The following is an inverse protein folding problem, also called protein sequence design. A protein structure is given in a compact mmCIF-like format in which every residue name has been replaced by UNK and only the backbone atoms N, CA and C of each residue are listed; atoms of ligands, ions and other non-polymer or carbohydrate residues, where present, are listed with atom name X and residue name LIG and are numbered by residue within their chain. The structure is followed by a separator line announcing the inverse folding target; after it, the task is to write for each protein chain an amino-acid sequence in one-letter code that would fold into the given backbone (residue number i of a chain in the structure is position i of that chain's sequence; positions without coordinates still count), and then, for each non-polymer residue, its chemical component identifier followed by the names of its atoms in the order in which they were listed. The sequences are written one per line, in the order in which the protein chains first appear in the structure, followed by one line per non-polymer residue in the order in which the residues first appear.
data_IF_652623457181
#
_entry.id   IF_652623457181
#
_cell.length_a   1.000
_cell.length_b   1.000
_cell.length_c   1.000
_cell.angle_alpha   90.00
_cell.angle_beta   90.00
_cell.angle_gamma   90.00
#
_symmetry.space_group_name_H-M   'P 1'
#
loop_
_entity.id
_entity.type
_entity.pdbx_description
1 polymer ?
#
# COMPACT_ATOMS: atom_id res chain seq x y z
N UNK A 1 -5.70 10.33 9.56
CA UNK A 1 -6.74 9.53 9.17
C UNK A 1 -5.86 8.48 8.85
N UNK A 2 -5.26 7.19 9.60
CA UNK A 2 -4.84 6.21 9.06
C UNK A 2 -5.76 5.35 8.01
N UNK A 3 -4.54 4.93 6.83
CA UNK A 3 -5.24 3.76 5.98
C UNK A 3 -3.96 2.91 5.32
N UNK A 4 -4.24 1.74 5.50
CA UNK A 4 -3.59 0.49 5.03
C UNK A 4 -4.10 0.04 3.75
N UNK A 5 -3.19 0.11 2.45
CA UNK A 5 -3.60 -0.10 1.39
C UNK A 5 -3.82 -1.39 0.71
N UNK A 6 -4.31 -1.70 0.03
CA UNK A 6 -4.01 -2.87 -0.62
C UNK A 6 -3.10 -3.38 -1.67
N UNK A 7 -2.45 -4.58 -1.15
CA UNK A 7 -0.83 -5.40 -1.50
C UNK A 7 -1.06 -6.20 -3.10
N UNK A 8 -1.84 -5.87 -3.80
CA UNK A 8 -1.94 -6.47 -4.94
C UNK A 8 -2.79 -6.08 -5.64
N UNK A 9 -2.23 -6.24 -7.37
CA UNK A 9 -3.16 -5.21 -8.44
C UNK A 9 -4.35 -5.86 -9.04
N UNK A 10 -4.00 -7.28 -8.35
CA UNK A 10 -5.20 -8.27 -9.18
C UNK A 10 -4.97 -9.85 -8.21
N UNK A 11 -6.49 -10.34 -7.98
CA UNK A 11 -6.03 -11.42 -7.86
C UNK A 11 -5.08 -12.24 -7.91
N UNK A 12 -4.91 -12.34 -9.69
CA UNK A 12 -4.22 -13.24 -10.25
C UNK A 12 -2.41 -12.97 -9.61
N UNK A 13 -1.99 -11.67 -8.90
CA UNK A 13 -0.94 -11.17 -8.55
C UNK A 13 -1.14 -11.61 -7.59
N UNK A 14 -1.97 -12.19 -6.58
CA UNK A 14 -1.59 -12.44 -4.96
C UNK A 14 -2.02 -13.74 -4.91
N UNK A 15 -2.32 -14.60 -6.10
CA UNK A 15 -2.18 -15.97 -6.13
C UNK A 15 -0.78 -16.26 -6.65
N UNK A 16 -0.53 -15.81 -7.75
CA UNK A 16 1.68 -15.86 -8.17
C UNK A 16 2.48 -15.48 -7.40
N UNK A 17 2.38 -14.46 -6.36
CA UNK A 17 2.79 -13.97 -5.12
C UNK A 17 3.15 -15.26 -4.16
N UNK A 18 1.73 -15.94 -3.73
CA UNK A 18 1.49 -16.74 -3.01
C UNK A 18 2.11 -17.86 -3.39
N UNK A 19 1.98 -18.57 -4.85
CA UNK A 19 2.40 -19.71 -5.36
C UNK A 19 4.16 -19.57 -5.53
N UNK A 20 4.79 -18.06 -5.23
CA UNK A 20 5.93 -18.25 -5.28
C UNK A 20 6.77 -18.52 -3.83
N UNK A 21 6.21 -17.62 -3.05
CA UNK A 21 6.61 -18.00 -1.81
C UNK A 21 6.59 -19.59 -1.14
N UNK A 22 5.37 -20.03 -1.29
CA UNK A 22 5.58 -21.30 -1.28
C UNK A 22 6.11 -22.46 -1.77
N UNK A 23 6.81 -22.06 -2.98
CA UNK A 23 7.87 -22.49 -3.92
C UNK A 23 9.04 -22.27 -3.11
N UNK A 24 9.39 -21.64 -2.68
CA UNK A 24 10.75 -21.02 -2.28
C UNK A 24 10.21 -21.45 -0.56
N UNK A 25 9.43 -22.09 -0.06
CA UNK A 25 9.50 -22.15 1.75
C UNK A 25 9.86 -23.98 1.67
N UNK A 26 9.41 -24.45 0.30
CA UNK A 26 9.91 -26.03 0.17
C UNK A 26 8.57 -27.01 1.12
N UNK A 27 7.18 -26.47 1.06
CA UNK A 27 6.09 -26.75 2.43
C UNK A 27 5.31 -27.41 1.49
N UNK A 28 4.83 -28.87 0.88
CA UNK A 28 3.39 -29.12 0.84
C UNK A 28 3.08 -29.44 1.77
N UNK A 29 1.95 -28.17 1.64
CA UNK A 29 0.28 -28.26 1.79
C UNK A 29 -0.37 -28.01 1.13
N UNK A 30 -1.77 -28.08 1.35
CA UNK A 30 -2.94 -27.71 0.82
C UNK A 30 -3.09 -26.68 0.65
N UNK A 31 -3.33 -25.72 -0.38
CA UNK A 31 -4.02 -24.34 -0.51
C UNK A 31 -4.89 -23.81 0.31
N UNK A 32 -4.43 -22.90 1.62
CA UNK A 32 -4.67 -22.58 2.38
C UNK A 32 -4.25 -21.23 2.87
N UNK A 33 -4.74 -20.19 2.11
CA UNK A 33 -4.11 -18.82 2.54
C UNK A 33 -4.51 -18.35 3.70
N UNK A 34 -3.17 -18.51 4.26
CA UNK A 34 -3.17 -17.96 5.50
C UNK A 34 -3.51 -16.52 5.97
N UNK A 35 -4.21 -15.40 4.69
CA UNK A 35 -4.08 -14.39 5.56
C UNK A 35 -5.79 -14.22 4.83
N UNK A 36 -6.73 -13.75 6.67
CA UNK A 36 -7.69 -14.17 6.42
C UNK A 36 -8.25 -12.60 6.37
N UNK A 37 -7.73 -12.09 5.64
CA UNK A 37 -7.97 -10.56 4.98
C UNK A 37 -8.48 -10.36 3.97
N UNK A 38 -9.66 -9.93 4.45
CA UNK A 38 -11.09 -10.00 3.39
C UNK A 38 -10.96 -9.46 1.97
N UNK A 39 -11.39 -10.52 0.92
CA UNK A 39 -10.93 -9.74 -0.43
C UNK A 39 -10.66 -8.55 -1.18
N UNK A 40 -11.06 -7.39 -0.23
CA UNK A 40 -10.61 -5.90 -0.79
C UNK A 40 -9.44 -5.32 0.30
N UNK A 41 -8.64 -6.48 0.82
CA UNK A 41 -7.30 -6.03 1.34
C UNK A 41 -6.48 -6.69 0.41
N UNK A 42 -6.61 -7.95 0.06
CA UNK A 42 -5.96 -8.35 -1.25
C UNK A 42 -5.63 -8.12 -2.43
N UNK A 43 -6.57 -7.21 -2.93
CA UNK A 43 -6.64 -6.33 -4.39
C UNK A 43 -7.19 -5.18 -4.83
N UNK A 44 -6.98 -4.27 -5.35
CA UNK A 44 -7.42 -3.08 -6.03
C UNK A 44 -7.02 -2.96 -7.41
N UNK A 45 -8.35 -2.92 -8.72
CA UNK A 45 -7.50 -2.81 -9.61
C UNK A 45 -6.57 -1.12 -10.02
N UNK A 46 -5.53 -1.21 -10.33
CA UNK A 46 -4.27 -0.33 -10.10
C UNK A 46 -2.90 -0.37 -9.24
N UNK A 47 -3.83 -1.57 -7.70
CA UNK A 47 -2.74 -1.52 -6.84
C UNK A 47 -3.01 -0.12 -5.67
N UNK A 48 -1.71 -0.83 -4.85
CA UNK A 48 -1.55 0.62 -4.22
C UNK A 48 -1.30 1.82 -4.32
N UNK A 49 -0.64 2.24 -5.47
CA UNK A 49 -0.67 3.13 -6.42
C UNK A 49 -1.70 4.12 -6.23
N UNK A 50 -2.73 3.15 -7.82
CA UNK A 50 -3.71 3.71 -7.80
C UNK A 50 -4.46 4.41 -5.91
N UNK A 51 -5.04 3.39 -5.17
CA UNK A 51 -5.33 3.62 -3.75
C UNK A 51 -4.50 4.68 -3.45
N UNK A 52 -3.80 4.62 -3.25
CA UNK A 52 -2.71 5.91 -2.87
C UNK A 52 -3.23 7.17 -3.47
N UNK A 53 -3.24 7.18 -4.43
CA UNK A 53 -3.29 8.41 -5.49
C UNK A 53 -4.58 9.02 -5.39
N UNK A 54 -5.62 8.33 -5.19
CA UNK A 54 -7.24 8.80 -5.07
C UNK A 54 -7.17 9.35 -3.42
N UNK A 55 -6.65 8.15 -2.22
CA UNK A 55 -6.82 8.85 -1.21
C UNK A 55 -6.01 10.47 -0.83
N UNK A 56 -4.90 10.77 -1.71
CA UNK A 56 -3.95 12.16 -1.97
C UNK A 56 -5.00 12.83 -2.78
N UNK A 57 -5.74 12.83 -3.44
CA UNK A 57 -6.58 13.82 -4.20
C UNK A 57 -8.04 14.27 -3.51
N UNK A 58 -8.55 12.82 -2.52
CA UNK A 58 -10.12 13.09 -1.76
C UNK A 58 -9.02 13.93 -0.58
N UNK A 59 -8.29 13.60 0.01
CA UNK A 59 -7.48 14.42 1.42
C UNK A 59 -7.34 15.85 1.38
N UNK A 60 -7.49 16.40 -0.40
CA UNK A 60 -7.65 18.24 -0.90
C UNK A 60 -8.66 18.79 0.08
N UNK A 61 -10.10 17.93 -0.38
CA UNK A 61 -11.29 18.08 0.14
C UNK A 61 -11.38 18.36 2.21
N UNK A 62 -11.15 17.78 2.81
CA UNK A 62 -10.50 17.50 3.81
C UNK A 62 -9.55 18.14 4.37
N UNK A 63 -8.80 19.29 4.39
CA UNK A 63 -7.44 19.74 4.75
C UNK A 63 -7.88 20.84 5.71
N UNK A 64 -8.96 21.03 5.85
CA UNK A 64 -9.64 22.18 7.04
C UNK A 64 -10.01 21.22 8.30
N UNK A 65 -10.45 19.91 8.02
CA UNK A 65 -11.03 18.98 9.20
C UNK A 65 -9.99 17.77 9.73
N UNK A 66 -8.89 17.31 9.08
CA UNK A 66 -7.72 16.46 8.99
C UNK A 66 -6.44 16.99 8.86
N UNK A 67 -5.68 17.53 9.58
CA UNK A 67 -4.27 17.72 10.11
C UNK A 67 -2.84 16.82 9.37
N UNK A 68 -3.85 15.82 9.44
CA UNK A 68 -2.13 14.34 8.91
C UNK A 68 -3.20 13.30 8.52
N UNK A 69 -2.45 12.88 7.05
CA UNK A 69 -3.10 11.52 6.43
C UNK A 69 -2.11 10.86 6.22
N UNK A 70 -2.07 9.23 6.36
CA UNK A 70 -1.16 8.19 6.21
C UNK A 70 -1.13 6.97 5.76
N UNK A 71 -0.23 6.67 4.86
CA UNK A 71 -0.60 5.32 4.35
C UNK A 71 0.88 4.36 4.29
N UNK A 72 0.51 3.20 4.35
CA UNK A 72 2.11 2.32 4.14
C UNK A 72 1.80 2.11 2.70
N UNK A 73 3.36 2.10 2.40
CA UNK A 73 3.91 1.98 1.39
C UNK A 73 4.81 0.79 1.07
N UNK A 74 4.56 -0.36 0.35
CA UNK A 74 4.72 -1.64 1.15
C UNK A 74 5.88 -1.75 -0.69
N UNK A 75 5.53 -1.48 -1.98
CA UNK A 75 6.63 -1.45 -3.06
C UNK A 75 7.93 -0.26 -2.86
N UNK A 76 9.24 -0.21 -2.93
CA UNK A 76 9.81 0.66 -3.53
C UNK A 76 8.93 1.40 -4.70
N UNK A 77 9.16 1.04 -5.56
CA UNK A 77 8.35 1.43 -7.04
C UNK A 77 7.50 2.19 -6.99
N UNK A 78 6.37 1.89 -6.17
CA UNK A 78 5.28 2.65 -5.93
C UNK A 78 5.65 4.37 -5.45
N UNK A 79 6.94 4.67 -5.05
CA UNK A 79 7.13 5.66 -3.58
C UNK A 79 7.05 7.07 -4.82
N UNK A 80 7.93 7.19 -6.14
CA UNK A 80 7.84 8.07 -6.84
C UNK A 80 6.96 8.66 -7.78
N UNK A 81 5.80 7.13 -7.78
CA UNK A 81 4.79 7.80 -8.63
C UNK A 81 4.08 8.58 -7.31
N UNK A 82 3.59 8.40 -6.13
CA UNK A 82 3.29 8.73 -5.08
C UNK A 82 3.65 10.36 -4.57
N UNK A 83 4.84 10.32 -4.59
CA UNK A 83 5.92 11.40 -4.36
C UNK A 83 5.21 12.48 -5.63
N UNK A 84 5.28 12.23 -6.83
CA UNK A 84 4.53 12.71 -8.11
C UNK A 84 3.53 13.33 -7.57
N UNK A 85 2.22 12.25 -7.24
CA UNK A 85 0.81 12.57 -6.67
C UNK A 85 1.00 13.78 -5.60
N UNK A 86 1.31 14.04 -4.44
CA UNK A 86 2.07 15.02 -3.51
C UNK A 86 2.31 16.37 -3.93
N UNK A 87 3.62 16.16 -4.63
CA UNK A 87 3.76 17.42 -5.49
C UNK A 87 2.90 18.29 -6.16
N UNK A 88 2.33 17.53 -7.22
CA UNK A 88 0.90 17.67 -7.84
C UNK A 88 -0.31 18.86 -6.94
N UNK A 89 -0.80 18.12 -6.07
CA UNK A 89 -1.20 18.50 -4.96
C UNK A 89 -0.54 19.60 -4.38
N UNK A 90 0.17 20.15 -4.10
CA UNK A 90 1.24 20.72 -3.43
C UNK A 90 0.90 20.81 -1.59
N UNK A 91 1.15 19.40 -1.44
CA UNK A 91 1.11 18.29 0.17
C UNK A 91 2.12 18.71 0.99
N UNK A 92 2.48 19.31 1.92
CA UNK A 92 3.43 18.79 2.80
C UNK A 92 3.21 16.83 2.62
N UNK A 93 4.59 16.48 3.33
CA UNK A 93 4.47 15.13 2.98
C UNK A 93 6.04 14.84 4.20
N UNK A 94 6.25 13.24 5.05
CA UNK A 94 7.38 13.10 5.26
C UNK A 94 7.16 11.45 4.91
N UNK A 95 8.49 10.75 4.67
CA UNK A 95 8.26 9.19 4.35
C UNK A 95 9.40 8.79 5.81
N UNK A 96 9.17 8.18 6.71
CA UNK A 96 9.74 6.79 7.04
C UNK A 96 9.78 5.82 6.76
N UNK A 97 11.20 5.35 6.67
CA UNK A 97 11.06 3.59 6.54
C UNK A 97 10.76 2.85 7.76
N UNK A 98 10.21 1.54 7.33
CA UNK A 98 10.21 0.81 8.55
C UNK A 98 10.75 -0.72 7.97
N UNK A 99 11.11 -1.24 8.98
CA UNK A 99 12.02 -2.68 8.66
C UNK A 99 11.41 -3.39 9.34
N UNK A 100 10.26 -4.66 9.24
CA UNK A 100 9.68 -5.73 10.05
C UNK A 100 10.38 -7.13 10.09
N UNK A 101 11.44 -7.29 10.17
CA UNK A 101 12.54 -8.54 10.09
C UNK A 101 12.62 -8.50 8.58
N UNK A 102 12.47 -9.44 7.75
CA UNK A 102 12.77 -9.46 5.90
C UNK A 102 11.83 -8.56 5.70
N UNK A 103 10.34 -8.13 5.93
CA UNK A 103 9.67 -7.28 5.30
C UNK A 103 10.16 -5.36 5.36
N UNK A 104 10.97 -4.95 4.39
CA UNK A 104 11.03 -3.61 3.90
C UNK A 104 9.41 -3.15 3.67
N UNK A 105 9.24 -2.02 4.11
CA UNK A 105 8.43 -1.29 4.08
C UNK A 105 8.74 0.57 4.23
N UNK A 106 7.51 1.19 3.80
CA UNK A 106 7.45 2.45 4.35
C UNK A 106 5.97 3.49 4.63
N UNK A 107 6.28 4.16 6.38
CA UNK A 107 5.07 4.94 6.14
C UNK A 107 5.14 6.48 4.84
N UNK A 108 4.05 6.75 4.90
CA UNK A 108 3.82 7.98 4.06
C UNK A 108 3.28 8.80 4.82
N UNK A 109 3.42 10.22 5.24
CA UNK A 109 2.54 10.96 6.35
C UNK A 109 2.64 12.00 5.10
N UNK A 110 1.20 13.13 5.04
CA UNK A 110 1.24 14.21 4.75
C UNK A 110 0.12 15.29 5.07
N UNK A 111 -0.03 16.42 4.72
CA UNK A 111 -0.75 17.39 5.28
C UNK A 111 -0.59 18.86 3.94
N UNK A 112 -2.07 19.66 4.61
CA UNK A 112 -2.28 20.65 3.84
C UNK A 112 -1.84 21.87 5.00
#
# INVERSE_FOLDING_TARGET
MVCNPPFHSSKQEAIKGSIRKLNNLSIKKEFTLNFDGQANELWCNGGEVLFIKRLIKESVSFKEQIKVFSSLVSKADSLDKIVKQLNKVKANFHITPMVLGNKKGRYIFWWF
#
